data_IF_467083661765
#
_entry.id   IF_467083661765
#
_cell.length_a   1.000
_cell.length_b   1.000
_cell.length_c   1.000
_cell.angle_alpha   90.00
_cell.angle_beta   90.00
_cell.angle_gamma   90.00
#
_symmetry.space_group_name_H-M   'P 1'
#
loop_
_entity.id
_entity.type
_entity.pdbx_description
1 polymer ?
#
# COMPACT_ATOMS: atom_id res chain seq x y z
N UNK A 1 12.17 7.36 -28.47
CA UNK A 1 11.23 8.07 -27.71
C UNK A 1 11.39 7.20 -26.67
N UNK A 2 11.40 7.82 -25.09
CA UNK A 2 11.26 7.61 -23.84
C UNK A 2 10.29 6.38 -23.61
N UNK A 3 10.28 5.32 -22.85
CA UNK A 3 9.65 4.52 -22.26
C UNK A 3 8.92 4.77 -20.53
N UNK A 4 8.13 4.65 -19.99
CA UNK A 4 7.26 4.74 -19.32
C UNK A 4 6.69 3.49 -18.62
N UNK A 5 7.49 3.05 -17.50
CA UNK A 5 7.11 2.05 -16.66
C UNK A 5 5.30 2.45 -16.23
N UNK A 6 4.86 1.62 -16.46
CA UNK A 6 3.45 1.23 -15.01
C UNK A 6 2.68 1.09 -14.86
N UNK A 7 1.62 0.80 -13.70
CA UNK A 7 0.93 -0.47 -13.36
C UNK A 7 1.82 -0.97 -12.18
N UNK A 8 1.82 -2.78 -12.41
CA UNK A 8 2.57 -3.69 -11.82
C UNK A 8 4.20 -2.99 -12.17
N UNK A 9 4.60 -2.76 -13.11
CA UNK A 9 5.89 -2.77 -13.24
C UNK A 9 6.34 -1.68 -12.73
N UNK A 10 5.57 -0.42 -12.53
CA UNK A 10 6.57 0.53 -11.72
C UNK A 10 6.38 0.42 -10.55
N UNK A 11 5.89 -0.58 -9.84
CA UNK A 11 5.73 -0.71 -7.97
C UNK A 11 6.38 -2.25 -7.94
N UNK A 12 6.91 -2.56 -9.09
CA UNK A 12 8.33 -3.44 -8.88
C UNK A 12 9.49 -2.56 -8.76
N UNK A 13 9.49 -1.43 -9.60
CA UNK A 13 10.47 -0.63 -9.81
C UNK A 13 11.18 0.09 -8.52
N UNK A 14 10.10 0.87 -8.17
CA UNK A 14 9.80 1.10 -6.59
C UNK A 14 10.17 0.51 -5.65
N UNK A 15 9.99 -0.97 -5.84
CA UNK A 15 10.58 -2.24 -4.28
C UNK A 15 11.72 -2.46 -4.61
N UNK A 16 12.50 -2.22 -6.10
CA UNK A 16 14.08 -2.47 -6.01
C UNK A 16 14.86 -1.21 -6.05
N UNK A 17 14.09 -0.25 -5.95
CA UNK A 17 14.99 1.32 -5.95
C UNK A 17 15.89 1.27 -4.76
N UNK A 18 15.62 0.84 -3.43
CA UNK A 18 16.39 0.78 -2.48
C UNK A 18 17.76 -0.02 -1.99
N UNK A 19 17.38 -1.50 -2.67
CA UNK A 19 18.44 -2.28 -2.80
C UNK A 19 18.89 -1.53 -3.89
N UNK A 20 18.98 -0.72 -5.03
CA UNK A 20 20.14 0.07 -5.74
C UNK A 20 20.61 1.31 -5.38
N UNK A 21 19.80 1.66 -4.32
CA UNK A 21 20.54 3.05 -3.68
C UNK A 21 19.71 3.90 -4.52
N UNK A 22 18.35 4.06 -5.46
CA UNK A 22 18.29 4.72 -5.89
C UNK A 22 16.91 5.29 -5.10
N UNK A 23 17.12 6.97 -5.42
CA UNK A 23 16.09 7.88 -4.38
C UNK A 23 14.92 8.61 -5.29
N UNK A 24 14.13 7.58 -4.78
CA UNK A 24 12.37 8.23 -5.91
C UNK A 24 12.36 9.79 -5.49
N UNK A 25 12.90 10.29 -4.53
CA UNK A 25 12.27 11.89 -3.69
C UNK A 25 13.75 12.70 -4.35
N UNK A 26 14.43 12.19 -5.17
CA UNK A 26 15.40 13.18 -6.26
C UNK A 26 14.85 12.63 -7.42
N UNK A 27 14.04 12.20 -8.14
CA UNK A 27 13.82 12.01 -9.47
C UNK A 27 13.05 12.85 -9.88
N UNK A 28 13.43 13.87 -10.61
CA UNK A 28 12.95 15.03 -11.47
C UNK A 28 11.53 14.43 -12.00
N UNK A 29 10.28 14.97 -11.86
CA UNK A 29 8.92 15.22 -12.52
C UNK A 29 9.02 15.61 -13.57
N UNK A 30 8.49 14.82 -14.65
CA UNK A 30 8.64 15.61 -15.87
C UNK A 30 8.08 14.38 -16.79
N UNK A 31 7.43 15.23 -17.98
CA UNK A 31 7.15 14.62 -19.29
C UNK A 31 5.11 14.46 -19.18
N UNK A 32 4.86 14.54 -20.03
CA UNK A 32 3.47 14.09 -20.93
C UNK A 32 3.51 12.78 -21.24
N UNK A 33 2.86 12.20 -20.68
CA UNK A 33 2.44 10.71 -21.29
C UNK A 33 2.53 10.73 -22.88
N UNK A 34 2.15 11.77 -22.84
CA UNK A 34 2.26 11.76 -25.15
C UNK A 34 3.34 11.45 -25.54
N UNK A 35 4.57 11.46 -25.08
CA UNK A 35 6.12 11.47 -25.53
C UNK A 35 6.58 10.03 -25.28
N UNK A 36 5.59 9.34 -25.00
CA UNK A 36 6.03 7.54 -24.46
C UNK A 36 6.04 6.53 -25.23
N UNK A 37 6.67 5.61 -25.70
CA UNK A 37 6.60 4.75 -26.62
C UNK A 37 7.05 3.18 -25.70
N UNK A 38 6.24 2.40 -26.54
CA UNK A 38 6.74 0.74 -26.28
C UNK A 38 7.75 -0.16 -26.80
N UNK A 39 8.27 1.09 -27.85
CA UNK A 39 9.62 0.56 -28.54
C UNK A 39 10.83 0.66 -27.44
N UNK A 40 11.53 -0.83 -27.50
CA UNK A 40 13.02 -0.39 -27.37
C UNK A 40 12.67 -0.68 -25.35
N UNK A 41 11.38 -1.32 -25.27
CA UNK A 41 11.45 -1.35 -23.25
C UNK A 41 12.55 -2.26 -22.66
N UNK A 42 12.60 -3.31 -23.79
CA UNK A 42 14.13 -3.79 -23.08
C UNK A 42 15.31 -3.55 -23.08
N UNK A 43 15.87 -2.63 -23.94
CA UNK A 43 17.02 -2.18 -24.36
C UNK A 43 16.71 -0.93 -23.14
N UNK A 44 15.83 0.21 -23.06
CA UNK A 44 16.14 0.81 -22.16
C UNK A 44 15.94 0.58 -20.75
N UNK A 45 15.65 -1.10 -19.95
CA UNK A 45 16.06 -1.55 -19.10
C UNK A 45 17.25 -2.37 -19.13
N UNK A 46 17.57 -3.04 -20.03
CA UNK A 46 19.43 -2.78 -19.82
C UNK A 46 20.18 -1.83 -19.71
N UNK A 47 20.24 -1.31 -20.49
CA UNK A 47 21.14 0.19 -20.23
C UNK A 47 20.88 0.68 -19.05
N UNK A 48 20.01 0.72 -18.21
CA UNK A 48 19.66 0.96 -16.44
C UNK A 48 20.19 -0.32 -15.81
N UNK A 49 20.23 -1.56 -16.04
CA UNK A 49 20.54 -2.21 -15.39
C UNK A 49 19.81 -2.86 -14.59
N UNK A 50 18.39 -2.66 -15.26
CA UNK A 50 17.13 -3.29 -14.69
C UNK A 50 16.63 -4.73 -15.38
N UNK A 51 17.61 -5.01 -16.38
CA UNK A 51 16.95 -6.38 -16.85
C UNK A 51 17.07 -8.00 -15.91
N UNK A 52 15.88 -8.63 -15.89
CA UNK A 52 15.60 -9.12 -14.73
C UNK A 52 14.57 -8.85 -13.45
N UNK A 53 14.92 -7.77 -13.36
CA UNK A 53 14.27 -7.16 -11.99
C UNK A 53 12.77 -7.01 -12.30
N UNK A 54 12.31 -6.96 -13.09
CA UNK A 54 10.38 -6.66 -13.42
C UNK A 54 9.86 -8.10 -14.54
N UNK A 55 9.27 -8.26 -13.83
CA UNK A 55 8.45 -9.61 -13.63
C UNK A 55 7.81 -9.41 -15.68
N UNK A 56 7.60 -10.26 -16.12
CA UNK A 56 6.90 -10.09 -17.45
C UNK A 56 5.38 -11.04 -17.40
N UNK A 57 4.58 -10.05 -18.16
CA UNK A 57 4.77 -9.34 -19.50
C UNK A 57 4.91 -7.92 -18.50
N UNK A 58 6.21 -7.01 -18.62
CA UNK A 58 6.20 -5.42 -18.68
C UNK A 58 5.13 -4.46 -18.71
N UNK A 59 4.44 -3.85 -18.29
CA UNK A 59 3.66 -2.66 -18.13
C UNK A 59 4.61 -1.19 -18.30
N UNK A 60 3.66 -1.38 -19.55
CA UNK A 60 4.10 0.66 -19.91
C UNK A 60 2.67 1.52 -20.76
N UNK A 61 2.72 2.76 -19.75
CA UNK A 61 2.20 3.56 -20.39
C UNK A 61 2.28 4.02 -21.80
N UNK A 62 1.22 4.58 -22.80
CA UNK A 62 1.66 5.08 -24.00
C UNK A 62 0.40 6.00 -24.02
N UNK A 63 -0.01 7.07 -24.75
CA UNK A 63 -1.10 8.43 -25.31
C UNK A 63 -1.44 7.58 -26.32
N UNK A 64 -1.82 6.44 -26.78
CA UNK A 64 -2.80 6.07 -27.86
C UNK A 64 -2.96 4.45 -27.46
N UNK A 65 -4.50 4.08 -27.83
CA UNK A 65 -5.08 3.19 -27.62
C UNK A 65 -4.02 2.18 -29.29
N UNK A 66 -2.87 1.64 -29.77
CA UNK A 66 -2.78 1.00 -30.54
C UNK A 66 -3.46 -0.05 -30.42
N UNK A 67 -3.93 -0.99 -31.29
CA UNK A 67 -5.20 -2.48 -31.83
C UNK A 67 -3.72 -3.35 -30.80
N UNK A 68 -2.61 -3.22 -31.09
CA UNK A 68 -1.85 -4.29 -30.36
C UNK A 68 -2.28 -4.11 -29.06
N UNK A 69 -2.47 -4.76 -27.59
CA UNK A 69 -1.97 -4.21 -26.25
C UNK A 69 -0.84 -4.96 -26.38
N UNK A 70 -0.69 -6.12 -26.28
CA UNK A 70 0.61 -6.70 -26.25
C UNK A 70 1.16 -7.35 -27.29
N UNK A 71 2.78 -7.31 -26.70
CA UNK A 71 4.16 -7.46 -27.82
C UNK A 71 4.79 -8.16 -26.79
N UNK A 72 5.34 -9.22 -27.60
CA UNK A 72 6.56 -10.22 -27.15
C UNK A 72 7.29 -9.80 -25.43
N UNK A 73 6.27 -10.06 -24.47
CA UNK A 73 6.40 -9.95 -22.82
C UNK A 73 6.26 -8.02 -22.81
N UNK A 74 5.22 -7.57 -23.25
CA UNK A 74 5.16 -6.24 -22.88
C UNK A 74 3.98 -5.78 -23.23
N UNK A 75 2.77 -5.35 -22.12
CA UNK A 75 1.71 -4.63 -21.97
C UNK A 75 1.08 -3.31 -22.21
N UNK A 76 0.41 -2.69 -23.58
CA UNK A 76 0.86 -1.17 -23.71
C UNK A 76 -0.50 -1.07 -22.76
N UNK A 77 -0.64 0.42 -22.65
CA UNK A 77 -1.61 1.01 -21.55
C UNK A 77 -1.76 2.42 -22.26
N UNK A 78 -2.88 2.58 -22.91
CA UNK A 78 -3.38 3.68 -23.20
C UNK A 78 -4.08 4.52 -21.70
N UNK A 79 -3.38 5.86 -21.96
CA UNK A 79 -3.82 6.73 -20.97
C UNK A 79 -4.19 8.06 -21.89
N UNK A 80 -5.75 8.22 -21.74
CA UNK A 80 -6.68 9.05 -22.67
C UNK A 80 -7.12 10.20 -22.00
N UNK A 81 -6.35 10.42 -20.29
CA UNK A 81 -6.87 11.58 -20.32
C UNK A 81 -5.92 12.74 -20.03
N UNK A 82 -6.13 13.75 -19.99
CA UNK A 82 -5.38 14.76 -20.39
C UNK A 82 -4.76 15.15 -18.91
N UNK A 83 -3.40 15.08 -18.65
CA UNK A 83 -2.88 15.59 -17.30
C UNK A 83 -2.46 16.83 -17.25
N UNK A 84 -3.02 17.09 -16.23
CA UNK A 84 -2.29 18.75 -15.86
C UNK A 84 -1.64 18.67 -14.94
N UNK A 85 -0.96 17.77 -14.79
CA UNK A 85 0.61 17.47 -13.73
C UNK A 85 1.35 16.53 -14.74
N UNK A 86 2.86 16.75 -14.03
CA UNK A 86 3.43 15.80 -14.20
C UNK A 86 3.49 14.33 -13.83
N UNK A 87 3.52 13.35 -15.27
CA UNK A 87 2.66 11.90 -14.78
C UNK A 87 3.98 10.72 -14.48
N UNK A 88 5.04 11.57 -14.47
CA UNK A 88 6.16 10.66 -14.62
C UNK A 88 7.39 10.96 -14.06
N UNK A 89 8.29 10.23 -13.09
CA UNK A 89 9.42 10.81 -12.75
C UNK A 89 10.49 10.15 -14.12
N UNK A 90 11.54 10.86 -14.18
CA UNK A 90 12.35 10.86 -14.77
C UNK A 90 13.68 10.33 -14.14
N UNK A 91 13.67 8.54 -14.92
CA UNK A 91 15.05 8.00 -14.51
C UNK A 91 16.31 8.00 -15.10
N UNK A 92 16.18 8.21 -16.95
CA UNK A 92 17.32 8.55 -17.79
C UNK A 92 16.54 9.25 -18.77
N UNK A 93 17.22 9.21 -19.61
CA UNK A 93 16.72 9.76 -20.82
C UNK A 93 15.53 9.02 -21.79
N UNK A 94 16.12 7.61 -21.74
CA UNK A 94 14.92 6.60 -22.21
C UNK A 94 13.91 5.93 -21.30
N UNK A 95 14.13 5.90 -20.26
CA UNK A 95 13.47 5.24 -19.20
C UNK A 95 12.79 6.29 -18.30
N UNK A 96 11.52 6.27 -17.89
CA UNK A 96 10.70 7.44 -16.88
C UNK A 96 9.70 6.37 -16.04
N UNK A 97 9.32 6.64 -15.05
CA UNK A 97 7.98 5.16 -14.20
C UNK A 97 7.32 6.71 -13.85
N UNK A 98 5.57 5.69 -14.26
CA UNK A 98 4.60 6.84 -13.61
C UNK A 98 4.82 6.93 -12.27
N UNK A 99 3.97 8.03 -11.97
CA UNK A 99 3.77 8.58 -10.33
C UNK A 99 3.21 7.59 -9.72
N UNK A 100 3.75 6.90 -8.56
CA UNK A 100 2.83 6.73 -7.53
C UNK A 100 1.08 6.30 -7.37
N UNK A 101 0.55 7.74 -7.37
CA UNK A 101 -0.44 8.37 -7.53
C UNK A 101 -1.18 8.12 -8.83
N UNK A 102 -0.67 8.35 -9.79
CA UNK A 102 -1.16 7.54 -11.43
C UNK A 102 -1.51 5.91 -11.62
N UNK A 103 0.28 5.23 -11.15
CA UNK A 103 0.05 4.08 -10.85
C UNK A 103 -1.39 2.90 -9.77
N UNK A 104 -1.96 4.12 -8.57
CA UNK A 104 -2.76 3.79 -7.92
C UNK A 104 -4.27 3.98 -8.87
N UNK A 105 -4.15 4.55 -9.58
CA UNK A 105 -5.31 4.91 -10.15
C UNK A 105 -5.68 4.10 -11.39
N UNK A 106 -4.30 3.46 -11.92
CA UNK A 106 -4.55 2.51 -13.26
C UNK A 106 -4.72 0.79 -12.87
N UNK A 107 -3.92 0.81 -11.10
CA UNK A 107 -4.26 -0.23 -10.73
C UNK A 107 -5.70 -0.69 -10.21
N UNK A 108 -6.03 0.60 -10.23
CA UNK A 108 -7.66 0.58 -9.74
C UNK A 108 -8.75 0.09 -10.52
N UNK A 109 -7.97 0.10 -11.70
CA UNK A 109 -8.66 -1.25 -12.52
C UNK A 109 -8.81 -2.50 -13.05
N UNK A 110 -7.73 -3.11 -12.51
CA UNK A 110 -7.33 -4.57 -12.81
C UNK A 110 -7.03 -5.29 -11.49
N UNK A 111 -6.69 -4.55 -9.93
CA UNK A 111 -6.46 -4.84 -9.03
C UNK A 111 -7.86 -5.41 -8.21
N UNK A 112 -8.27 -5.99 -7.26
CA UNK A 112 -9.03 -6.41 -6.15
C UNK A 112 -8.98 -5.07 -5.21
N UNK A 113 -10.11 -4.79 -4.64
CA UNK A 113 -10.20 -3.64 -3.40
C UNK A 113 -8.94 -3.77 -2.22
N UNK A 114 -8.87 -5.02 -2.10
CA UNK A 114 -7.74 -5.57 -0.44
C UNK A 114 -6.78 -5.15 -1.68
N UNK A 115 -6.27 -5.96 -2.69
CA UNK A 115 -4.42 -5.94 -3.24
C UNK A 115 -4.56 -4.65 -3.66
N UNK A 116 -5.70 -3.21 -3.60
CA UNK A 116 -5.47 -2.23 -4.30
C UNK A 116 -5.05 -1.43 -2.27
N UNK A 117 -5.35 -1.35 -1.76
CA UNK A 117 -5.36 -1.17 -0.34
C UNK A 117 -4.09 -1.72 -0.04
N UNK A 118 -3.37 -2.50 -0.01
CA UNK A 118 -2.23 -3.14 -0.06
C UNK A 118 -1.14 -2.38 -0.32
N UNK A 119 -1.56 -1.63 -1.99
CA UNK A 119 -0.76 -1.78 -2.77
C UNK A 119 -0.50 0.29 -2.44
N UNK A 120 -1.85 0.74 -1.77
CA UNK A 120 -1.58 2.21 -1.07
C UNK A 120 -1.53 2.45 0.18
N UNK A 121 -1.51 1.34 0.51
CA UNK A 121 -0.78 1.24 2.39
C UNK A 121 0.74 1.33 1.62
N UNK A 122 1.40 0.13 0.74
CA UNK A 122 3.13 0.57 1.02
C UNK A 122 3.31 1.45 -0.08
N UNK A 123 2.19 2.46 -0.87
CA UNK A 123 3.18 3.28 -1.27
C UNK A 123 3.36 5.13 -0.34
N UNK A 124 2.12 4.68 0.57
CA UNK A 124 1.63 5.64 1.56
C UNK A 124 2.66 5.56 2.87
N UNK A 125 3.06 4.15 3.11
CA UNK A 125 4.25 3.59 4.06
C UNK A 125 5.44 4.17 4.10
N UNK A 126 5.97 3.42 5.16
CA UNK A 126 7.87 3.65 5.57
C UNK A 126 8.30 1.99 5.15
N UNK A 127 7.87 1.50 4.24
CA UNK A 127 8.34 0.02 3.76
C UNK A 127 7.85 -0.15 2.52
N UNK A 128 9.05 -0.87 1.73
CA UNK A 128 9.07 -1.73 0.54
C UNK A 128 8.63 -3.44 0.79
N UNK A 129 7.74 -4.12 0.05
CA UNK A 129 7.20 -5.70 0.02
C UNK A 129 8.71 -6.18 -0.39
N UNK A 130 9.75 -6.88 -0.10
CA UNK A 130 10.61 -7.34 -1.13
C UNK A 130 9.95 -8.26 -2.51
N UNK A 131 9.82 -8.08 -3.45
CA UNK A 131 9.74 -9.12 -4.62
C UNK A 131 10.70 -10.17 -4.58
N UNK A 132 9.90 -10.81 -4.76
CA UNK A 132 10.92 -12.98 -4.88
C UNK A 132 11.45 -12.78 -6.07
N UNK A 133 12.61 -13.47 -5.46
CA UNK A 133 13.51 -13.63 -6.85
C UNK A 133 13.23 -14.51 -7.92
N UNK A 134 11.70 -15.10 -7.70
CA UNK A 134 11.00 -16.26 -8.21
C UNK A 134 10.34 -15.34 -9.40
N UNK A 135 10.10 -14.09 -9.40
CA UNK A 135 9.46 -13.59 -10.57
C UNK A 135 8.17 -12.94 -10.35
N UNK A 136 7.60 -13.15 -8.83
CA UNK A 136 6.13 -13.45 -8.56
C UNK A 136 5.53 -12.44 -8.35
N UNK A 137 5.17 -11.45 -8.63
CA UNK A 137 4.57 -9.89 -8.10
C UNK A 137 3.35 -10.30 -7.34
N UNK A 138 3.28 -10.12 -5.70
CA UNK A 138 1.80 -10.57 -5.12
C UNK A 138 0.66 -9.57 -5.33
N UNK A 139 0.35 -8.92 -6.37
CA UNK A 139 -0.56 -8.39 -7.10
C UNK A 139 -1.78 -9.15 -8.72
N UNK A 140 -0.94 -9.97 -8.89
CA UNK A 140 -1.48 -10.48 -10.60
C UNK A 140 -2.11 -11.79 -10.35
N UNK A 141 -4.02 -12.15 -10.13
CA UNK A 141 -3.93 -13.25 -10.62
C UNK A 141 -4.16 -14.01 -11.41
N UNK A 142 -3.49 -13.58 -12.17
CA UNK A 142 -3.17 -14.35 -13.82
C UNK A 142 -2.09 -15.45 -13.80
N UNK A 143 -1.48 -15.44 -12.98
CA UNK A 143 0.07 -16.78 -13.18
C UNK A 143 -0.52 -18.31 -11.83
N UNK A 144 -2.05 -17.98 -11.38
CA UNK A 144 -2.65 -19.21 -10.78
C UNK A 144 -2.08 -19.50 -9.67
N UNK A 145 -1.01 -18.90 -9.39
CA UNK A 145 -0.47 -19.26 -7.74
C UNK A 145 -0.85 -18.04 -6.77
N UNK A 146 -1.95 -19.00 -5.77
CA UNK A 146 -2.42 -18.10 -4.98
C UNK A 146 -1.43 -16.95 -4.18
N UNK A 147 -1.86 -15.48 -4.18
CA UNK A 147 -0.82 -14.50 -3.42
C UNK A 147 -0.42 -14.89 -1.65
N UNK A 148 0.91 -15.00 -1.76
CA UNK A 148 1.23 -15.02 -0.45
C UNK A 148 0.91 -14.05 0.53
N UNK A 149 0.69 -14.48 1.90
CA UNK A 149 0.02 -13.62 2.94
C UNK A 149 1.20 -12.50 3.44
N UNK A 150 0.52 -11.21 3.30
CA UNK A 150 0.87 -9.99 3.11
C UNK A 150 1.23 -10.20 5.10
N UNK A 151 1.46 -10.45 5.75
CA UNK A 151 1.87 -10.49 7.33
C UNK A 151 3.55 -11.31 7.29
N UNK A 152 3.76 -12.47 6.69
CA UNK A 152 5.20 -13.06 6.69
C UNK A 152 5.78 -12.24 5.38
N UNK A 153 5.54 -11.54 4.74
CA UNK A 153 6.13 -10.86 3.33
C UNK A 153 7.83 -10.27 4.25
N UNK A 154 8.51 -10.67 3.37
CA UNK A 154 10.20 -9.68 3.76
C UNK A 154 9.75 -7.88 3.44
N UNK A 155 10.19 -7.02 3.69
CA UNK A 155 10.30 -5.69 3.39
C UNK A 155 11.70 -5.17 3.58
N UNK A 156 11.70 -4.68 3.55
CA UNK A 156 12.79 -2.90 3.91
C UNK A 156 12.43 -2.04 3.70
N UNK A 157 12.78 -1.10 4.62
CA UNK A 157 12.77 0.10 5.58
C UNK A 157 12.69 1.22 4.22
N UNK A 158 11.89 2.11 3.79
CA UNK A 158 11.93 3.36 2.79
C UNK A 158 11.47 4.32 3.07
N UNK A 159 11.38 5.62 2.85
CA UNK A 159 10.24 6.38 2.56
C UNK A 159 9.40 6.42 2.15
N UNK A 160 7.96 7.07 2.86
CA UNK A 160 6.72 6.58 1.31
C UNK A 160 6.96 7.42 -0.01
N UNK A 161 6.26 6.87 -1.15
CA UNK A 161 6.31 7.22 -2.28
C UNK A 161 5.32 8.60 -2.62
N UNK A 162 4.29 8.52 -1.86
CA UNK A 162 3.44 9.35 -1.53
C UNK A 162 2.56 9.66 -0.26
N UNK A 163 1.36 10.24 -0.50
CA UNK A 163 0.25 10.21 1.15
C UNK A 163 -1.03 10.42 0.14
N UNK A 164 -1.48 9.73 1.29
CA UNK A 164 -3.05 9.52 0.70
C UNK A 164 -3.62 10.92 0.26
N UNK A 165 -3.26 11.92 0.80
CA UNK A 165 -3.69 13.28 0.71
C UNK A 165 -3.39 13.60 -0.61
N UNK A 166 -1.78 13.27 -1.27
CA UNK A 166 -1.70 13.82 -3.05
C UNK A 166 -2.56 12.74 -3.51
N UNK A 167 -2.59 11.29 -3.45
CA UNK A 167 -3.44 10.46 -4.43
C UNK A 167 -4.64 10.82 -4.04
N UNK A 168 -4.99 11.15 -3.24
CA UNK A 168 -6.59 11.62 -3.84
C UNK A 168 -6.91 12.86 -3.77
N UNK A 169 -5.89 13.87 -4.09
CA UNK A 169 -5.70 15.14 -4.66
C UNK A 169 -5.57 14.64 -6.79
N UNK A 170 -4.98 14.06 -6.95
CA UNK A 170 -4.60 13.13 -7.90
C UNK A 170 -5.78 12.53 -8.37
N UNK A 171 -6.40 11.13 -7.75
CA UNK A 171 -7.69 11.12 -7.91
C UNK A 171 -8.66 11.97 -8.51
N UNK A 172 -8.91 12.94 -7.68
CA UNK A 172 -9.57 14.02 -8.22
C UNK A 172 -9.79 14.53 -9.22
N UNK A 173 -8.23 15.14 -9.99
CA UNK A 173 -7.68 15.68 -10.79
C UNK A 173 -8.04 14.72 -12.17
N UNK A 174 -8.54 13.53 -11.87
CA UNK A 174 -8.61 12.65 -13.68
C UNK A 174 -10.02 11.80 -13.23
N UNK A 175 -10.94 12.57 -13.32
CA UNK A 175 -12.57 11.66 -12.80
C UNK A 175 -12.37 10.85 -13.78
N UNK A 176 -12.20 11.16 -15.46
CA UNK A 176 -12.76 9.85 -16.21
C UNK A 176 -11.67 8.77 -16.36
N UNK A 177 -10.49 8.84 -15.79
CA UNK A 177 -9.26 7.98 -15.93
C UNK A 177 -10.19 6.60 -15.61
N UNK A 178 -9.88 5.30 -16.54
CA UNK A 178 -10.23 4.33 -16.05
C UNK A 178 -8.84 3.45 -14.60
N UNK A 179 -10.58 2.88 -13.73
CA UNK A 179 -9.76 2.73 -12.02
C UNK A 179 -9.93 3.71 -11.26
N UNK A 180 -10.07 5.17 -11.40
CA UNK A 180 -10.47 6.20 -10.41
C UNK A 180 -11.51 6.03 -9.73
N UNK A 181 -12.69 5.17 -10.08
CA UNK A 181 -13.60 4.72 -8.72
C UNK A 181 -12.92 4.05 -7.59
N UNK A 182 -12.23 3.00 -8.44
CA UNK A 182 -11.76 1.70 -7.40
C UNK A 182 -10.93 2.21 -5.88
N UNK A 183 -9.68 3.31 -6.80
CA UNK A 183 -8.73 4.03 -6.21
C UNK A 183 -9.17 4.85 -5.10
N UNK A 184 -10.31 6.14 -5.44
CA UNK A 184 -10.81 6.98 -4.73
C UNK A 184 -11.82 6.37 -3.51
N UNK A 185 -11.98 5.08 -4.21
CA UNK A 185 -13.10 4.14 -2.82
C UNK A 185 -11.53 3.66 -1.30
N UNK A 186 -10.73 2.59 -2.38
CA UNK A 186 -9.92 2.76 -1.07
C UNK A 186 -9.13 3.84 -0.37
N UNK A 187 -8.75 5.03 -1.11
CA UNK A 187 -8.07 6.07 -0.50
C UNK A 187 -9.09 6.31 0.38
N UNK A 188 -10.06 6.64 0.80
CA UNK A 188 -10.99 6.85 1.62
C UNK A 188 -11.00 6.06 3.04
N UNK A 189 -10.21 5.29 3.03
CA UNK A 189 -10.17 4.14 4.01
C UNK A 189 -8.76 3.95 4.65
N UNK A 190 -7.91 3.76 3.54
CA UNK A 190 -6.03 3.55 4.11
C UNK A 190 -6.29 4.69 5.16
N UNK A 191 -4.79 4.69 5.54
CA UNK A 191 -4.28 5.76 6.32
C UNK A 191 -2.74 5.69 6.04
N UNK A 192 -2.14 6.98 6.14
CA UNK A 192 -0.64 7.30 5.79
C UNK A 192 0.35 6.33 7.08
N UNK A 193 1.71 6.05 6.61
CA UNK A 193 2.63 5.38 7.39
C UNK A 193 2.97 4.55 8.37
N UNK A 194 2.28 3.72 7.71
CA UNK A 194 2.12 2.23 8.12
C UNK A 194 4.23 1.84 7.89
N UNK A 195 4.66 0.75 8.65
CA UNK A 195 6.02 0.75 8.78
C UNK A 195 6.62 -0.55 8.31
N UNK A 196 5.34 -1.14 8.40
CA UNK A 196 5.41 -2.86 8.03
C UNK A 196 4.40 -3.79 7.54
N UNK A 197 3.98 -4.99 6.92
CA UNK A 197 3.27 -5.68 6.04
C UNK A 197 2.16 -5.91 7.53
N UNK A 198 2.98 -6.23 8.66
CA UNK A 198 1.56 -6.66 9.60
C UNK A 198 1.20 -5.12 10.13
N UNK A 199 1.67 -4.35 10.49
CA UNK A 199 0.90 -3.39 10.68
C UNK A 199 -0.45 -2.82 9.77
N UNK A 200 0.01 -3.24 8.24
CA UNK A 200 -1.16 -2.85 7.31
C UNK A 200 -2.00 -4.06 7.64
N UNK A 201 -1.73 -5.29 7.63
CA UNK A 201 -2.34 -6.14 8.23
C UNK A 201 -3.74 -6.05 9.26
N UNK A 202 -2.75 -5.40 10.27
CA UNK A 202 -3.63 -4.80 12.15
C UNK A 202 -4.52 -4.04 11.48
N UNK A 203 -3.92 -2.89 10.70
CA UNK A 203 -5.16 -1.68 10.14
C UNK A 203 -6.13 -2.14 9.39
N UNK A 204 -6.08 -2.79 8.49
CA UNK A 204 -7.26 -3.57 7.68
C UNK A 204 -8.04 -4.47 7.59
N UNK A 205 -7.41 -4.97 9.25
CA UNK A 205 -8.21 -6.00 9.98
C UNK A 205 -9.64 -5.12 10.92
N UNK A 206 -8.80 -4.58 11.51
CA UNK A 206 -9.47 -3.58 12.62
C UNK A 206 -10.02 -1.93 12.30
N UNK A 207 -9.46 -1.62 11.11
CA UNK A 207 -9.92 0.17 10.47
C UNK A 207 -10.55 -0.42 9.30
N UNK A 208 -10.07 -1.36 8.62
CA UNK A 208 -10.79 -2.17 7.05
C UNK A 208 -12.51 -1.76 7.08
N UNK A 209 -13.35 -1.19 6.04
CA UNK A 209 -14.47 -1.19 6.15
C UNK A 209 -15.22 -2.97 6.10
N UNK A 210 -16.27 -3.06 6.65
CA UNK A 210 -17.03 -4.24 6.96
C UNK A 210 -17.11 -5.45 5.48
N UNK A 211 -17.58 -4.43 4.47
CA UNK A 211 -17.71 -5.15 2.73
C UNK A 211 -16.35 -5.50 2.65
N UNK A 212 -15.20 -5.46 2.81
CA UNK A 212 -13.44 -6.29 2.57
C UNK A 212 -13.79 -7.51 3.53
N UNK A 213 -14.52 -7.05 4.81
CA UNK A 213 -13.89 -8.23 5.91
C UNK A 213 -13.41 -7.41 6.77
N UNK A 214 -13.25 -5.97 7.33
CA UNK A 214 -12.69 -5.35 8.72
C UNK A 214 -13.96 -5.09 9.30
N UNK A 215 -13.53 -4.87 10.60
CA UNK A 215 -14.16 -4.38 11.46
C UNK A 215 -15.22 -3.28 11.93
N UNK A 216 -14.62 -2.19 10.78
CA UNK A 216 -15.00 -0.66 10.72
C UNK A 216 -14.65 -0.26 11.33
N UNK A 217 -13.83 0.26 12.42
CA UNK A 217 -13.35 0.98 13.22
C UNK A 217 -12.69 2.27 12.99
N UNK A 218 -13.46 2.98 12.16
CA UNK A 218 -13.16 4.31 11.54
C UNK A 218 -12.23 5.45 11.99
N UNK A 219 -11.36 6.05 11.45
CA UNK A 219 -10.66 7.39 12.27
C UNK A 219 -9.30 7.06 13.01
N UNK A 220 -8.88 5.59 12.23
CA UNK A 220 -7.51 5.22 12.86
C UNK A 220 -6.47 6.33 12.06
N UNK A 221 -5.80 5.96 13.01
CA UNK A 221 -4.07 6.71 12.20
C UNK A 221 -3.16 5.71 13.03
N UNK A 222 -2.19 5.76 12.09
CA UNK A 222 -0.78 4.94 12.56
C UNK A 222 0.22 5.30 13.00
N UNK A 223 1.17 5.33 14.46
CA UNK A 223 2.59 4.96 14.78
C UNK A 223 2.50 6.53 15.21
N UNK A 224 1.75 6.91 16.31
CA UNK A 224 1.75 7.72 17.66
C UNK A 224 2.37 7.30 18.63
N UNK A 225 3.25 8.51 19.01
CA UNK A 225 3.33 8.28 20.51
C UNK A 225 2.52 8.98 20.90
N UNK A 226 1.56 8.66 22.61
CA UNK A 226 0.41 9.05 22.85
C UNK A 226 0.70 9.15 24.57
N UNK A 227 0.15 10.37 24.80
CA UNK A 227 0.13 9.87 26.23
C UNK A 227 -0.98 9.02 27.03
N UNK A 228 0.20 8.16 28.08
CA UNK A 228 -0.76 7.07 29.26
C UNK A 228 -0.49 7.92 30.51
N UNK A 229 -1.56 7.08 31.25
CA UNK A 229 -0.72 7.24 32.62
C UNK A 229 0.56 7.17 33.44
N UNK A 230 0.84 6.25 32.38
CA UNK A 230 2.13 5.48 32.36
C UNK A 230 3.25 6.22 32.15
N UNK A 231 3.03 7.36 31.34
CA UNK A 231 4.03 8.34 30.30
C UNK A 231 3.84 8.46 29.00
N UNK A 232 4.36 8.63 28.17
CA UNK A 232 4.62 8.50 27.08
C UNK A 232 4.67 6.41 26.12
N UNK A 233 3.61 6.28 25.67
CA UNK A 233 3.92 5.25 25.05
C UNK A 233 4.17 5.11 23.42
N UNK A 234 4.23 4.31 22.43
CA UNK A 234 4.13 4.43 21.42
C UNK A 234 2.99 3.29 21.05
N UNK A 235 2.52 3.84 19.87
CA UNK A 235 0.95 2.95 19.35
C UNK A 235 0.90 2.72 18.13
N UNK A 236 1.20 1.82 17.92
CA UNK A 236 0.81 1.08 16.50
C UNK A 236 -0.56 1.51 15.64
N UNK A 237 -1.73 1.53 16.27
CA UNK A 237 -3.18 2.43 15.88
C UNK A 237 -3.51 2.80 16.96
N UNK A 238 -4.25 3.99 16.46
CA UNK A 238 -4.61 5.20 17.48
C UNK A 238 -5.87 5.63 16.64
N UNK A 239 -7.40 5.31 17.67
CA UNK A 239 -8.44 6.32 17.69
C UNK A 239 -8.38 7.45 18.32
N UNK A 240 -7.98 8.53 18.02
CA UNK A 240 -7.86 9.78 19.08
C UNK A 240 -9.42 10.33 19.48
N UNK A 241 -10.86 9.94 18.49
CA UNK A 241 -11.45 9.97 18.75
C UNK A 241 -11.87 9.41 20.01
N UNK A 242 -11.94 8.06 20.59
CA UNK A 242 -12.16 7.27 21.29
C UNK A 242 -11.12 7.26 22.51
N UNK A 243 -9.65 8.44 22.62
CA UNK A 243 -8.58 7.61 23.20
C UNK A 243 -8.33 6.53 23.58
N UNK A 244 -7.96 5.10 22.28
CA UNK A 244 -7.67 4.32 22.86
C UNK A 244 -6.68 3.95 21.46
N UNK A 245 -5.24 3.33 21.89
CA UNK A 245 -4.78 2.55 20.92
C UNK A 245 -4.32 1.11 20.94
N UNK A 246 -3.66 0.91 20.40
CA UNK A 246 -3.29 -0.63 20.06
C UNK A 246 -2.00 -0.84 19.99
N UNK A 247 -0.98 -1.40 20.50
CA UNK A 247 -0.17 -1.90 20.52
C UNK A 247 0.45 -3.39 20.37
N UNK A 248 1.79 -3.79 19.00
CA UNK A 248 1.74 -5.06 19.04
C UNK A 248 3.37 -5.45 19.72
N UNK A 249 3.00 -6.14 20.58
CA UNK A 249 4.25 -6.49 21.65
C UNK A 249 5.09 -7.24 21.29
N UNK A 250 5.14 -8.67 20.33
CA UNK A 250 5.84 -10.00 19.81
C UNK A 250 6.20 -9.12 18.23
N UNK A 251 6.44 -8.15 17.92
CA UNK A 251 6.91 -8.34 16.51
C UNK A 251 8.49 -7.17 16.55
N UNK A 252 9.28 -8.19 16.57
CA UNK A 252 11.00 -7.59 16.70
C UNK A 252 10.84 -6.59 15.43
N UNK A 253 10.70 -7.13 14.38
CA UNK A 253 10.51 -5.88 12.90
C UNK A 253 10.17 -4.73 13.71
N UNK A 254 8.98 -4.54 14.00
CA UNK A 254 8.64 -3.45 14.74
C UNK A 254 9.35 -2.68 15.18
N UNK A 255 9.82 -3.37 16.34
CA UNK A 255 11.02 -3.19 17.59
C UNK A 255 12.08 -1.91 16.70
N UNK A 256 12.44 -3.03 15.48
CA UNK A 256 13.59 -2.38 15.23
C UNK A 256 13.43 -1.09 14.67
N UNK A 257 12.34 -0.80 13.87
CA UNK A 257 12.42 0.33 13.30
C UNK A 257 11.81 1.72 14.06
N UNK A 258 11.00 1.01 14.79
CA UNK A 258 10.59 2.45 15.81
C UNK A 258 11.92 3.26 16.52
N UNK A 259 13.01 1.96 17.01
CA UNK A 259 14.20 3.02 17.36
C UNK A 259 15.06 3.90 16.41
N UNK A 260 14.52 3.68 15.19
CA UNK A 260 14.63 4.78 14.12
C UNK A 260 14.37 5.63 13.88
N UNK A 261 12.91 5.91 14.30
CA UNK A 261 11.66 6.65 14.76
C UNK A 261 11.69 7.82 15.85
N UNK A 262 12.29 7.01 16.95
CA UNK A 262 12.66 7.85 18.01
C UNK A 262 13.36 8.86 17.83
N UNK A 263 14.31 9.60 16.76
CA UNK A 263 14.86 10.41 16.82
C UNK A 263 13.87 11.62 16.32
N UNK A 264 12.73 11.38 15.99
CA UNK A 264 11.94 12.27 15.45
C UNK A 264 10.50 12.64 16.09
N UNK A 265 10.41 11.95 17.45
CA UNK A 265 9.53 11.84 18.34
C UNK A 265 8.92 13.02 18.76
N UNK A 266 9.22 14.25 18.44
CA UNK A 266 8.57 15.37 19.18
C UNK A 266 6.86 16.06 18.03
N UNK A 267 7.22 15.51 16.53
CA UNK A 267 6.34 15.74 15.49
C UNK A 267 5.63 14.72 15.56
N UNK A 268 5.45 13.55 15.89
CA UNK A 268 4.74 12.76 16.18
C UNK A 268 3.50 12.55 17.31
N UNK A 269 3.66 13.30 18.16
CA UNK A 269 2.79 13.45 19.21
C UNK A 269 1.69 13.60 18.68
N UNK A 270 0.50 12.92 19.16
CA UNK A 270 -1.18 12.88 18.94
C UNK A 270 -1.28 13.93 19.50
N UNK A 271 -2.06 15.12 19.40
CA UNK A 271 -3.16 16.23 20.83
C UNK A 271 -4.15 15.27 20.82
N UNK A 272 -4.01 14.82 22.01
CA UNK A 272 -5.24 13.98 22.67
C UNK A 272 -4.83 13.55 24.00
N UNK A 273 -5.93 13.96 25.23
CA UNK A 273 -5.15 13.75 26.22
C UNK A 273 -4.99 12.39 26.19
N UNK A 274 -5.28 11.72 27.84
CA UNK A 274 -5.12 10.23 27.95
C UNK A 274 -5.52 9.40 27.28
N UNK A 275 -4.64 8.44 26.50
CA UNK A 275 -4.83 7.36 26.07
C UNK A 275 -4.86 6.04 26.32
N UNK A 276 -5.49 4.86 26.57
CA UNK A 276 -5.72 3.65 26.83
C UNK A 276 -5.11 2.75 25.91
N UNK A 277 -4.08 2.60 26.02
CA UNK A 277 -3.58 1.46 25.21
C UNK A 277 -3.84 -0.40 25.45
N UNK A 278 -4.34 -0.62 24.77
CA UNK A 278 -4.22 -2.29 24.07
C UNK A 278 -3.14 -2.82 23.89
N UNK A 279 -2.23 -3.81 24.69
CA UNK A 279 -1.49 -4.63 24.35
C UNK A 279 -2.15 -5.88 23.34
N UNK A 280 -1.55 -6.01 22.04
CA UNK A 280 -2.06 -7.64 21.42
C UNK A 280 -0.78 -8.16 21.28
N UNK A 281 -0.48 -9.49 20.59
CA UNK A 281 0.50 -10.04 20.25
C UNK A 281 -0.09 -10.77 18.96
N UNK A 282 0.75 -11.43 18.54
CA UNK A 282 0.47 -11.84 17.09
C UNK A 282 -0.69 -13.51 16.81
N UNK A 283 -0.62 -13.93 17.92
CA UNK A 283 -2.01 -15.01 18.23
C UNK A 283 -2.88 -14.39 17.95
N UNK A 284 -3.17 -13.03 18.85
CA UNK A 284 -4.68 -12.10 18.68
C UNK A 284 -5.64 -11.60 17.04
N UNK A 285 -4.15 -11.60 16.78
CA UNK A 285 -5.01 -11.70 15.06
C UNK A 285 -4.47 -13.36 14.35
N UNK A 286 -4.05 -14.09 14.86
CA UNK A 286 -3.87 -15.32 13.72
C UNK A 286 -5.50 -16.22 14.35
N UNK A 287 -5.32 -16.50 15.33
CA UNK A 287 -6.34 -17.14 15.96
C UNK A 287 -7.88 -15.75 15.91
N UNK A 288 -8.84 -16.49 15.76
CA UNK A 288 -10.14 -16.37 15.00
C UNK A 288 -10.76 -15.58 16.51
N UNK A 289 -10.45 -16.86 17.56
CA UNK A 289 -11.97 -16.69 18.77
C UNK A 289 -11.04 -15.15 19.55
N UNK A 290 -9.25 -15.33 19.56
CA UNK A 290 -9.14 -14.38 20.04
C UNK A 290 -8.76 -12.93 19.74
N UNK A 291 -8.68 -12.67 18.12
CA UNK A 291 -9.26 -11.68 17.11
C UNK A 291 -10.89 -11.56 17.46
N UNK A 292 -11.63 -12.10 17.57
CA UNK A 292 -12.74 -11.85 17.66
C UNK A 292 -13.07 -11.36 19.37
N UNK A 293 -12.22 -11.62 20.36
CA UNK A 293 -12.31 -10.86 21.50
C UNK A 293 -11.88 -9.54 21.72
N UNK A 294 -10.48 -9.72 21.11
CA UNK A 294 -9.91 -8.08 20.98
C UNK A 294 -10.36 -7.17 20.21
N UNK A 295 -11.49 -7.84 19.49
CA UNK A 295 -12.40 -6.70 18.92
C UNK A 295 -13.96 -6.30 19.60
N UNK A 296 -14.02 -7.12 20.35
CA UNK A 296 -14.80 -6.85 21.54
C UNK A 296 -14.70 -6.07 22.04
N UNK A 297 -13.17 -6.07 23.05
CA UNK A 297 -12.89 -5.27 23.92
C UNK A 297 -12.43 -3.81 23.56
N UNK A 298 -11.81 -3.51 22.03
CA UNK A 298 -11.78 -2.96 21.25
C UNK A 298 -13.21 -1.94 21.36
N UNK A 299 -13.88 -2.73 20.90
CA UNK A 299 -15.25 -1.77 20.46
C UNK A 299 -15.93 -1.34 21.99
N UNK A 300 -16.32 -2.20 22.51
CA UNK A 300 -16.40 -1.87 24.07
C UNK A 300 -16.18 -0.09 24.62
N UNK A 301 -14.62 -0.60 23.94
CA UNK A 301 -14.05 0.65 24.98
C UNK A 301 -14.31 1.92 23.73
N UNK A 302 -14.52 1.65 22.70
CA UNK A 302 -15.36 2.44 22.16
C UNK A 302 -16.80 2.98 22.48
N UNK A 303 -17.38 2.09 23.24
CA UNK A 303 -19.27 2.46 22.77
C UNK A 303 -19.73 1.89 21.87
N UNK A 304 -18.90 1.04 20.97
CA UNK A 304 -19.37 0.23 19.76
C UNK A 304 -20.20 -0.91 19.95
N UNK A 305 -20.77 -1.43 19.00
CA UNK A 305 -20.94 -2.75 19.10
C UNK A 305 -20.54 -3.52 17.78
N UNK A 306 -19.57 -4.88 17.90
CA UNK A 306 -19.01 -5.27 16.87
C UNK A 306 -20.23 -5.80 15.78
N UNK A 307 -19.95 -5.81 14.47
CA UNK A 307 -21.18 -6.08 13.75
C UNK A 307 -20.68 -7.59 13.03
N UNK A 308 -19.77 -8.48 13.96
CA UNK A 308 -19.73 -9.96 13.35
C UNK A 308 -20.99 -10.65 12.59
N UNK A 309 -22.28 -10.20 13.17
CA UNK A 309 -23.34 -10.82 13.13
C UNK A 309 -24.24 -10.58 11.44
N UNK A 310 -23.44 -9.59 10.88
CA UNK A 310 -24.11 -9.44 9.60
C UNK A 310 -23.60 -10.43 8.61
N UNK A 311 -24.46 -10.78 7.83
CA UNK A 311 -24.77 -11.68 6.76
C UNK A 311 -23.48 -11.71 5.92
N UNK A 312 -23.03 -12.68 5.76
CA UNK A 312 -21.88 -12.97 4.66
C UNK A 312 -20.56 -12.29 5.37
N UNK A 313 -20.53 -11.58 6.86
CA UNK A 313 -18.95 -10.58 7.28
C UNK A 313 -18.45 -11.69 7.20
N UNK A 314 -18.46 -13.07 8.13
CA UNK A 314 -17.78 -13.81 8.09
C UNK A 314 -17.15 -14.49 7.37
N UNK A 315 -17.67 -14.46 5.80
CA UNK A 315 -17.22 -15.43 4.63
C UNK A 315 -15.88 -14.10 4.07
N UNK A 316 -16.27 -12.87 4.25
CA UNK A 316 -15.57 -11.65 3.84
C UNK A 316 -13.97 -11.31 4.60
N UNK A 317 -14.62 -11.65 6.43
CA UNK A 317 -13.58 -11.63 6.59
C UNK A 317 -12.75 -12.72 6.49
N UNK A 318 -12.73 -14.24 6.42
CA UNK A 318 -12.01 -15.13 6.07
C UNK A 318 -11.42 -15.05 4.65
N UNK A 319 -11.95 -14.39 3.67
CA UNK A 319 -11.13 -14.18 2.74
C UNK A 319 -10.33 -12.72 2.72
N UNK A 320 -10.33 -11.87 3.62
CA UNK A 320 -9.62 -10.90 3.99
C UNK A 320 -8.48 -11.88 4.98
N UNK A 321 -8.54 -12.20 5.76
CA UNK A 321 -7.82 -12.85 6.29
C UNK A 321 -6.74 -13.88 5.75
N UNK A 322 -6.88 -14.74 4.94
CA UNK A 322 -6.24 -15.83 4.01
C UNK A 322 -5.52 -14.74 3.17
N UNK A 323 -5.83 -13.36 3.04
CA UNK A 323 -4.73 -12.72 1.84
C UNK A 323 -3.72 -11.91 2.84
N UNK A 324 -4.26 -11.61 4.56
CA UNK A 324 -3.31 -10.84 4.86
C UNK A 324 -2.10 -11.81 5.88
N UNK A 325 -2.74 -13.02 6.41
CA UNK A 325 -2.19 -13.63 7.40
C UNK A 325 -1.97 -14.76 6.98
N UNK A 326 -0.75 -15.64 7.59
CA UNK A 326 -0.29 -16.84 7.23
C UNK A 326 -1.58 -17.85 7.74
N UNK A 327 -1.89 -18.87 6.68
CA UNK A 327 -2.57 -19.94 6.52
C UNK A 327 -2.56 -20.68 8.24
N UNK A 328 -2.94 -21.28 9.18
CA UNK A 328 -2.66 -21.91 9.99
C UNK A 328 -2.15 -23.57 9.51
#
# INVERSE_FOLDING_TARGET
MPVCLSHSSAFEFYRGCGERGIDTSRLPKSGSIGDFSALHVFEALEDEGLSGMLALPVHVAVRERTHQRFQCGVVKHGVSVELSEPAAYKVSESLYVALPELCLVQMGAQASEVDLALLAYESCGFYAVRTPKDGGVAVSSRSGKAPRPLWGEEFACRKPLTTVRKAHRFARSVPGMHGVKSARKVLSYIQDGSISPVQTAMALLLAGPTRIGGMGFEGAILNKLVPTREGERWADIVWPQYGIGLELSDCASVAAYRSRLQRDRRRRMTKVDEVSVFAACSQDFTDLDRFDSLARDIARAMGKRVRISLRGHRQRQAALRSRLLPMP
#
